data_IF_827867712924
#
_entry.id   IF_827867712924
#
_cell.length_a   1.000
_cell.length_b   1.000
_cell.length_c   1.000
_cell.angle_alpha   90.00
_cell.angle_beta   90.00
_cell.angle_gamma   90.00
#
_symmetry.space_group_name_H-M   'P 1'
#
loop_
_entity.id
_entity.type
_entity.pdbx_description
1 polymer ?
#
# COMPACT_ATOMS: atom_id res chain seq x y z
N UNK A 1 -20.22 14.91 5.37
CA UNK A 1 -20.46 13.93 4.23
C UNK A 1 -20.14 12.52 4.55
N UNK A 2 -20.93 11.64 4.50
CA UNK A 2 -21.14 10.14 4.30
C UNK A 2 -19.96 9.43 3.56
N UNK A 3 -19.31 8.57 4.12
CA UNK A 3 -18.98 7.70 3.27
C UNK A 3 -19.49 6.98 2.22
N UNK A 4 -19.50 7.12 0.80
CA UNK A 4 -19.96 6.21 -0.21
C UNK A 4 -18.96 5.19 -0.19
N UNK A 5 -19.13 3.96 -0.29
CA UNK A 5 -18.52 2.93 -0.59
C UNK A 5 -18.93 1.71 -1.81
N UNK A 6 -18.64 0.98 -2.77
CA UNK A 6 -19.40 0.47 -3.69
C UNK A 6 -20.74 -0.43 -3.61
N UNK A 7 -20.29 -1.09 -2.08
CA UNK A 7 -21.24 -1.72 -1.09
C UNK A 7 -22.69 -0.87 -0.77
N UNK A 8 -22.38 0.18 -0.29
CA UNK A 8 -23.20 1.26 0.26
C UNK A 8 -24.22 1.81 -1.20
N UNK A 9 -23.37 2.01 -2.15
CA UNK A 9 -23.98 2.74 -3.62
C UNK A 9 -24.42 1.84 -4.21
N UNK A 10 -24.23 0.55 -4.32
CA UNK A 10 -25.36 -0.67 -5.10
C UNK A 10 -26.75 -1.09 -3.93
N UNK A 11 -26.84 -0.80 -2.93
CA UNK A 11 -27.58 -0.67 -2.02
C UNK A 11 -28.89 0.74 -1.77
N UNK A 12 -27.96 1.40 -2.01
CA UNK A 12 -28.85 3.11 -2.41
C UNK A 12 -29.45 2.99 -3.51
N UNK A 13 -28.66 2.91 -4.84
CA UNK A 13 -29.10 2.87 -6.23
C UNK A 13 -30.50 1.66 -5.65
N UNK A 14 -30.21 0.38 -5.47
CA UNK A 14 -31.61 -0.79 -5.30
C UNK A 14 -32.29 0.09 -4.56
N UNK A 15 -32.17 0.65 -3.26
CA UNK A 15 -33.54 1.31 -2.41
C UNK A 15 -34.41 2.05 -3.08
N UNK A 16 -33.47 3.14 -4.15
CA UNK A 16 -33.77 4.13 -5.41
C UNK A 16 -34.84 3.57 -6.03
N UNK A 17 -34.30 2.54 -6.54
CA UNK A 17 -34.76 1.72 -7.71
C UNK A 17 -36.32 0.78 -6.98
N UNK A 18 -36.38 0.45 -5.72
CA UNK A 18 -37.80 -0.04 -5.23
C UNK A 18 -38.72 1.33 -4.95
N UNK A 19 -38.40 1.97 -4.58
CA UNK A 19 -39.35 3.13 -4.55
C UNK A 19 -40.47 2.94 -5.26
N UNK A 20 -41.63 2.86 -4.36
CA UNK A 20 -42.90 3.15 -5.02
C UNK A 20 -43.33 1.67 -5.54
N UNK A 21 -42.71 0.83 -5.32
CA UNK A 21 -43.63 -0.70 -5.87
C UNK A 21 -43.92 -1.63 -5.13
N UNK A 22 -44.62 -2.23 -4.83
CA UNK A 22 -45.19 -3.57 -4.15
C UNK A 22 -44.21 -4.54 -4.10
N UNK A 23 -44.37 -5.14 -2.66
CA UNK A 23 -43.33 -6.25 -2.61
C UNK A 23 -43.04 -7.32 -3.15
N UNK A 24 -44.33 -8.03 -3.89
CA UNK A 24 -44.55 -9.16 -5.00
C UNK A 24 -44.10 -8.66 -6.14
N UNK A 25 -44.47 -7.40 -6.81
CA UNK A 25 -43.53 -6.98 -7.86
C UNK A 25 -42.22 -6.41 -7.87
N UNK A 26 -41.38 -6.45 -6.46
CA UNK A 26 -40.08 -6.06 -6.21
C UNK A 26 -39.55 -7.76 -6.32
N UNK A 27 -40.14 -8.73 -5.31
CA UNK A 27 -40.02 -10.06 -5.80
C UNK A 27 -39.44 -10.83 -7.09
N UNK A 28 -40.67 -10.51 -7.73
CA UNK A 28 -40.98 -10.81 -9.09
C UNK A 28 -39.80 -10.55 -9.97
N UNK A 29 -39.67 -9.07 -9.97
CA UNK A 29 -38.52 -8.45 -10.69
C UNK A 29 -36.81 -8.39 -10.08
N UNK A 30 -36.65 -8.94 -8.95
CA UNK A 30 -35.13 -9.24 -8.06
C UNK A 30 -34.83 -10.71 -8.95
N UNK A 31 -36.09 -11.51 -8.76
CA UNK A 31 -35.41 -13.01 -8.78
C UNK A 31 -35.14 -13.11 -10.37
N UNK A 32 -36.06 -12.54 -11.50
CA UNK A 32 -35.83 -12.82 -12.72
C UNK A 32 -34.27 -11.58 -12.92
N UNK A 33 -34.14 -10.53 -12.36
CA UNK A 33 -32.88 -9.43 -12.52
C UNK A 33 -31.51 -10.68 -11.94
N UNK A 34 -32.03 -11.32 -11.39
CA UNK A 34 -30.64 -12.27 -10.58
C UNK A 34 -30.76 -13.55 -11.75
N UNK A 35 -31.83 -14.06 -11.91
CA UNK A 35 -31.79 -15.53 -13.44
C UNK A 35 -31.05 -14.93 -14.24
N UNK A 36 -31.54 -13.85 -14.93
CA UNK A 36 -30.75 -13.22 -16.47
C UNK A 36 -29.12 -12.61 -16.37
N UNK A 37 -29.08 -12.21 -14.80
CA UNK A 37 -27.71 -11.44 -14.97
C UNK A 37 -26.57 -12.78 -14.20
N UNK A 38 -26.89 -13.69 -13.54
CA UNK A 38 -26.24 -14.16 -12.56
C UNK A 38 -24.73 -14.93 -13.69
N UNK A 39 -25.09 -15.06 -14.62
CA UNK A 39 -24.16 -15.67 -15.65
C UNK A 39 -23.04 -14.48 -16.00
N UNK A 40 -23.68 -12.80 -15.71
CA UNK A 40 -22.85 -11.85 -16.44
C UNK A 40 -21.98 -11.74 -15.20
N UNK A 41 -20.54 -11.72 -16.06
CA UNK A 41 -19.58 -11.61 -14.86
C UNK A 41 -18.97 -9.77 -14.34
N UNK A 42 -18.50 -10.28 -13.48
CA UNK A 42 -17.88 -9.10 -11.97
C UNK A 42 -19.49 -7.80 -11.95
N UNK A 43 -19.54 -6.97 -13.08
CA UNK A 43 -20.17 -6.09 -12.94
C UNK A 43 -20.94 -5.57 -12.37
N UNK A 44 -21.88 -6.50 -12.55
CA UNK A 44 -23.31 -6.56 -11.37
C UNK A 44 -23.52 -7.31 -9.90
N UNK A 45 -22.58 -7.43 -9.67
CA UNK A 45 -22.28 -8.76 -8.45
C UNK A 45 -22.93 -7.74 -7.24
N UNK A 46 -22.74 -6.75 -7.01
CA UNK A 46 -22.90 -5.90 -6.26
C UNK A 46 -24.74 -5.30 -6.36
N UNK A 47 -25.10 -5.22 -7.40
CA UNK A 47 -26.33 -5.11 -8.17
C UNK A 47 -27.23 -6.55 -7.71
N UNK A 48 -26.69 -7.94 -8.04
CA UNK A 48 -27.06 -9.03 -7.55
C UNK A 48 -27.20 -9.47 -6.03
N UNK A 49 -25.98 -8.72 -5.55
CA UNK A 49 -26.45 -8.82 -3.84
C UNK A 49 -27.30 -8.23 -3.39
N UNK A 50 -27.38 -6.93 -3.35
CA UNK A 50 -28.22 -6.00 -3.09
C UNK A 50 -29.58 -6.42 -3.05
N UNK A 51 -29.78 -6.96 -4.27
CA UNK A 51 -31.80 -7.15 -4.47
C UNK A 51 -31.24 -9.15 -3.92
N UNK A 52 -30.89 -9.77 -3.61
CA UNK A 52 -30.50 -10.88 -2.91
C UNK A 52 -30.96 -10.47 -1.33
N UNK A 53 -29.87 -10.00 -0.99
CA UNK A 53 -30.40 -9.62 0.55
C UNK A 53 -31.45 -9.07 1.25
N UNK A 54 -31.91 -8.18 -0.29
CA UNK A 54 -33.54 -8.21 0.12
C UNK A 54 -34.56 -9.34 0.36
N UNK A 55 -34.45 -10.14 -0.80
CA UNK A 55 -34.86 -11.09 -0.75
C UNK A 55 -35.03 -12.17 0.02
N UNK A 56 -33.63 -11.97 0.50
CA UNK A 56 -33.70 -12.74 2.03
C UNK A 56 -34.02 -12.32 3.70
N UNK A 57 -33.82 -10.83 3.60
CA UNK A 57 -34.59 -10.03 4.70
C UNK A 57 -36.21 -10.21 4.54
N UNK A 58 -36.51 -10.09 3.41
CA UNK A 58 -38.30 -10.00 2.90
C UNK A 58 -39.00 -11.84 3.27
N UNK A 59 -38.38 -12.80 3.21
CA UNK A 59 -38.15 -13.98 3.32
C UNK A 59 -37.61 -14.78 2.98
N UNK A 60 -36.97 -15.44 4.59
CA UNK A 60 -35.57 -16.64 4.57
C UNK A 60 -35.89 -17.85 3.56
N UNK A 61 -37.05 -17.98 3.78
CA UNK A 61 -37.78 -19.38 3.51
C UNK A 61 -37.85 -19.10 1.59
N UNK A 62 -38.38 -18.80 1.34
CA UNK A 62 -38.79 -17.79 0.20
C UNK A 62 -37.66 -17.76 -1.02
N UNK A 63 -36.73 -16.81 -0.29
CA UNK A 63 -35.27 -16.80 -0.84
C UNK A 63 -34.16 -17.99 -0.88
N UNK A 64 -34.24 -19.15 0.26
CA UNK A 64 -33.95 -20.50 -0.19
C UNK A 64 -34.03 -21.20 -0.79
N UNK A 65 -35.54 -21.37 -1.12
CA UNK A 65 -35.86 -21.53 -1.98
C UNK A 65 -35.68 -21.50 -3.74
N UNK A 66 -35.90 -20.04 -3.57
CA UNK A 66 -35.47 -19.77 -4.89
C UNK A 66 -33.70 -19.88 -5.45
N UNK A 67 -33.25 -19.90 -4.27
CA UNK A 67 -31.27 -20.40 -4.40
C UNK A 67 -31.49 -22.11 -5.23
N UNK A 68 -32.56 -22.54 -4.13
CA UNK A 68 -32.58 -23.62 -4.93
C UNK A 68 -32.63 -24.10 -6.06
N UNK A 69 -34.03 -23.05 -6.83
CA UNK A 69 -34.46 -23.57 -7.98
C UNK A 69 -33.80 -22.88 -9.31
N UNK A 70 -32.53 -22.21 -8.92
CA UNK A 70 -31.44 -21.57 -9.72
C UNK A 70 -30.92 -22.75 -10.34
N UNK A 71 -30.62 -23.05 -11.69
CA UNK A 71 -29.42 -23.99 -12.60
C UNK A 71 -28.37 -24.05 -11.91
N UNK A 72 -27.65 -22.54 -11.59
CA UNK A 72 -26.34 -22.21 -11.22
C UNK A 72 -26.60 -21.33 -9.76
N UNK A 73 -26.93 -21.89 -9.04
CA UNK A 73 -26.88 -21.80 -7.82
C UNK A 73 -25.64 -21.72 -6.84
N UNK A 74 -24.37 -22.29 -6.77
CA UNK A 74 -23.15 -22.03 -6.50
C UNK A 74 -23.20 -21.00 -7.11
N UNK A 75 -22.95 -20.42 -7.98
CA UNK A 75 -22.75 -18.93 -8.48
C UNK A 75 -23.48 -17.68 -8.04
N UNK A 76 -24.55 -18.21 -7.48
CA UNK A 76 -25.30 -16.73 -6.50
C UNK A 76 -24.44 -17.16 -5.10
N UNK A 77 -24.00 -18.31 -4.54
CA UNK A 77 -23.53 -18.49 -3.29
C UNK A 77 -22.37 -17.69 -3.39
N UNK A 78 -21.44 -18.25 -4.39
CA UNK A 78 -19.97 -17.27 -4.50
C UNK A 78 -20.21 -15.81 -4.04
N UNK A 79 -20.93 -15.30 -5.38
CA UNK A 79 -21.72 -14.25 -5.39
C UNK A 79 -21.66 -13.24 -3.95
N UNK A 80 -22.51 -14.24 -3.05
CA UNK A 80 -23.00 -13.51 -2.03
C UNK A 80 -21.84 -13.61 -1.19
N UNK A 81 -21.18 -14.74 -1.00
CA UNK A 81 -19.90 -14.87 0.10
C UNK A 81 -18.97 -13.88 -0.28
N UNK A 82 -18.18 -13.77 -1.71
CA UNK A 82 -17.87 -12.82 -2.25
C UNK A 82 -17.62 -11.14 -1.31
N UNK A 83 -19.20 -10.62 -1.61
CA UNK A 83 -19.58 -9.33 -1.25
C UNK A 83 -19.40 -9.52 0.02
N UNK A 84 -20.18 -10.79 0.82
CA UNK A 84 -19.87 -10.51 2.47
C UNK A 84 -18.71 -10.43 2.75
N UNK A 85 -17.20 -10.89 2.09
CA UNK A 85 -16.08 -10.97 2.75
C UNK A 85 -15.71 -9.46 2.49
N UNK A 86 -15.87 -9.19 1.63
CA UNK A 86 -15.87 -7.65 0.72
C UNK A 86 -16.37 -6.68 1.91
N UNK A 87 -17.63 -6.55 2.24
CA UNK A 87 -18.21 -5.86 3.44
C UNK A 87 -17.34 -6.06 4.57
N UNK A 88 -16.87 -7.38 4.88
CA UNK A 88 -16.33 -7.68 6.50
C UNK A 88 -14.89 -6.89 6.78
N UNK A 89 -14.23 -7.11 5.79
CA UNK A 89 -13.01 -6.18 5.03
C UNK A 89 -13.08 -4.64 5.06
N UNK A 90 -13.87 -4.28 4.39
CA UNK A 90 -14.55 -2.61 4.61
C UNK A 90 -14.48 -2.53 5.76
N UNK A 91 -15.28 -3.06 6.51
CA UNK A 91 -15.65 -2.32 7.75
C UNK A 91 -14.65 -2.70 9.11
N UNK A 92 -14.04 -3.93 8.72
CA UNK A 92 -12.24 -3.95 9.10
C UNK A 92 -11.15 -3.00 8.94
N UNK A 93 -11.48 -2.05 7.84
CA UNK A 93 -10.40 -1.31 7.40
C UNK A 93 -10.95 0.53 7.98
N UNK A 94 -11.98 0.74 7.79
CA UNK A 94 -13.03 1.40 8.75
C UNK A 94 -12.54 1.57 9.50
N UNK A 95 -12.56 0.47 10.85
CA UNK A 95 -12.58 0.42 12.23
C UNK A 95 -11.07 1.00 12.15
N UNK A 96 -10.29 0.33 11.55
CA UNK A 96 -8.80 0.37 11.86
C UNK A 96 -8.17 1.98 11.32
N UNK A 97 -8.98 2.53 10.43
CA UNK A 97 -9.04 3.78 10.15
C UNK A 97 -9.03 4.98 11.50
N UNK A 98 -10.34 4.84 11.76
CA UNK A 98 -10.81 5.57 12.77
C UNK A 98 -10.28 5.12 13.99
N UNK A 99 -9.78 3.86 14.38
CA UNK A 99 -9.30 3.72 15.54
C UNK A 99 -7.59 4.41 15.98
N UNK A 100 -6.73 4.83 14.31
CA UNK A 100 -5.66 4.91 14.74
C UNK A 100 -5.76 6.96 14.37
N UNK A 101 -6.59 7.12 13.80
CA UNK A 101 -7.01 8.45 13.35
C UNK A 101 -8.44 8.89 13.95
N UNK A 102 -8.29 9.17 14.90
CA UNK A 102 -9.78 9.46 15.67
C UNK A 102 -10.20 11.10 15.12
N UNK A 103 -11.64 10.92 14.75
CA UNK A 103 -11.78 12.44 14.27
C UNK A 103 -11.64 12.29 12.90
N UNK A 104 -11.46 10.72 12.15
CA UNK A 104 -11.45 11.36 10.65
C UNK A 104 -12.88 11.82 9.81
N UNK A 105 -12.90 12.45 8.74
CA UNK A 105 -14.11 13.02 8.60
C UNK A 105 -14.54 12.15 6.99
N UNK A 106 -13.79 11.45 6.64
CA UNK A 106 -13.78 11.38 4.97
C UNK A 106 -13.50 11.88 4.08
N UNK A 107 -13.06 13.17 4.71
CA UNK A 107 -13.16 14.43 3.66
C UNK A 107 -11.24 14.60 3.11
N UNK A 108 -11.03 14.68 2.31
CA UNK A 108 -9.66 15.21 1.74
C UNK A 108 -9.68 16.50 1.13
N UNK A 109 -9.39 17.31 2.06
CA UNK A 109 -9.02 18.56 1.12
C UNK A 109 -7.53 19.24 1.20
N UNK A 110 -7.30 20.05 -0.07
CA UNK A 110 -5.94 20.38 -0.11
C UNK A 110 -5.80 21.88 0.92
N UNK A 111 -4.62 22.72 0.79
CA UNK A 111 -5.04 23.59 1.57
C UNK A 111 -5.65 24.75 0.81
N UNK A 112 -6.07 24.69 -0.39
CA UNK A 112 -6.76 25.54 -1.36
C UNK A 112 -7.87 25.47 -1.09
N UNK A 113 -8.31 24.33 -0.05
CA UNK A 113 -9.74 23.98 -0.07
C UNK A 113 -10.64 23.31 -1.42
N UNK A 114 -9.51 22.91 -2.37
CA UNK A 114 -10.19 21.47 -3.24
C UNK A 114 -10.63 20.17 -2.65
N UNK A 115 -11.54 19.88 -2.91
CA UNK A 115 -12.05 18.36 -2.71
C UNK A 115 -11.38 17.56 -3.20
N UNK A 116 -10.38 16.93 -3.20
CA UNK A 116 -9.98 15.71 -3.47
C UNK A 116 -10.88 14.13 -3.40
N UNK A 117 -11.44 14.25 -2.29
CA UNK A 117 -12.27 13.28 -1.66
C UNK A 117 -13.04 12.39 -3.19
N UNK A 118 -12.84 11.10 -3.10
CA UNK A 118 -13.22 10.63 -4.46
C UNK A 118 -14.72 10.14 -3.83
N UNK A 119 -15.40 10.43 -5.04
CA UNK A 119 -16.77 9.96 -5.26
C UNK A 119 -17.26 8.33 -4.23
N UNK A 120 -16.36 7.43 -4.47
CA UNK A 120 -16.84 6.02 -3.89
C UNK A 120 -15.27 5.37 -3.30
N UNK A 121 -15.03 5.27 -2.01
CA UNK A 121 -14.21 4.61 -1.47
C UNK A 121 -13.65 3.11 -1.87
N UNK A 122 -13.19 2.59 -2.76
CA UNK A 122 -13.06 1.12 -3.35
C UNK A 122 -12.55 0.81 -1.87
N UNK A 123 -12.69 -0.49 -1.96
CA UNK A 123 -11.60 -1.17 -0.88
C UNK A 123 -10.72 -1.66 -0.52
N UNK A 124 -9.51 -1.69 -2.15
CA UNK A 124 -8.38 -1.38 -2.02
C UNK A 124 -7.84 0.28 -1.66
N UNK A 125 -8.52 1.11 -1.78
CA UNK A 125 -8.18 2.25 -1.29
C UNK A 125 -8.62 2.66 0.35
N UNK A 126 -9.59 1.66 0.82
CA UNK A 126 -9.60 1.92 1.90
C UNK A 126 -8.78 0.82 3.03
N UNK A 127 -8.28 -0.17 2.66
CA UNK A 127 -7.10 -1.09 2.82
C UNK A 127 -6.04 -0.08 2.99
N UNK A 128 -5.44 0.49 1.47
CA UNK A 128 -4.19 1.18 1.91
C UNK A 128 -4.25 2.34 2.88
N UNK A 129 -5.55 3.26 2.83
CA UNK A 129 -5.66 3.84 3.71
C UNK A 129 -5.78 3.50 5.58
N UNK A 130 -6.14 2.16 5.59
CA UNK A 130 -5.73 1.31 6.66
C UNK A 130 -4.49 1.37 7.33
N UNK A 131 -4.23 0.90 6.55
CA UNK A 131 -2.24 0.15 6.49
C UNK A 131 -1.73 1.81 6.79
N UNK A 132 -2.00 2.62 6.06
CA UNK A 132 -0.86 4.16 6.24
C UNK A 132 -1.64 4.69 7.68
N UNK A 133 -3.02 4.28 8.20
CA UNK A 133 -3.31 5.22 9.24
C UNK A 133 -2.55 4.19 10.57
N UNK A 134 -2.43 2.68 9.99
CA UNK A 134 -1.52 2.19 11.33
C UNK A 134 -0.25 2.18 11.64
N UNK A 135 0.70 3.33 10.19
CA UNK A 135 1.80 3.47 10.51
C UNK A 135 2.00 4.81 10.78
N UNK A 136 0.84 5.97 10.95
CA UNK A 136 0.69 6.91 11.33
C UNK A 136 0.05 7.51 12.38
N UNK A 137 -0.27 6.71 13.62
CA UNK A 137 -1.24 7.01 14.37
C UNK A 137 -1.24 8.14 15.30
N UNK A 138 -2.46 8.80 15.23
CA UNK A 138 -2.84 10.32 15.91
C UNK A 138 -2.66 10.83 14.29
N UNK A 139 -1.74 10.41 13.23
CA UNK A 139 -1.24 11.75 12.81
C UNK A 139 -2.37 12.00 11.30
N UNK A 140 -3.71 11.76 11.22
CA UNK A 140 -4.46 11.56 10.66
C UNK A 140 -4.63 13.30 9.45
N UNK A 141 -5.04 14.25 10.05
CA UNK A 141 -4.95 15.46 9.38
C UNK A 141 -3.70 15.66 8.62
N UNK A 142 -2.67 15.31 8.85
CA UNK A 142 -1.20 15.64 8.43
C UNK A 142 -1.44 14.74 7.21
N UNK A 143 -1.84 13.58 7.67
CA UNK A 143 -1.64 12.40 6.19
C UNK A 143 -3.00 12.90 5.01
N UNK A 144 -4.38 13.53 5.33
CA UNK A 144 -5.11 13.79 4.51
C UNK A 144 -4.35 15.52 3.75
N UNK A 145 -3.37 16.23 4.34
CA UNK A 145 -2.69 17.48 3.72
C UNK A 145 -1.67 16.88 2.80
N UNK A 146 -0.85 15.69 3.27
CA UNK A 146 -0.39 15.13 1.80
C UNK A 146 -0.68 14.40 0.84
N UNK A 147 -1.63 13.51 1.28
CA UNK A 147 -2.34 13.19 0.46
C UNK A 147 -3.10 14.03 -0.35
N UNK A 148 -3.31 15.21 -0.18
CA UNK A 148 -3.82 16.22 -1.19
C UNK A 148 -2.77 16.86 -1.89
N UNK A 149 -1.55 17.47 -1.18
CA UNK A 149 -0.74 17.49 -1.83
C UNK A 149 0.11 16.59 -2.92
N UNK A 150 0.09 15.15 -2.55
CA UNK A 150 0.54 14.12 -3.53
C UNK A 150 -0.18 14.03 -4.90
N UNK A 151 -2.21 13.92 -4.50
CA UNK A 151 -2.89 13.92 -5.67
C UNK A 151 -2.56 15.42 -6.31
N UNK A 152 -2.15 17.03 -6.29
CA UNK A 152 -1.79 17.86 -6.99
C UNK A 152 -0.69 17.80 -7.47
N UNK A 153 0.50 17.22 -6.54
CA UNK A 153 1.87 17.19 -7.15
C UNK A 153 1.38 15.28 -9.01
N UNK A 154 0.58 15.20 -8.48
CA UNK A 154 0.40 14.19 -9.57
C UNK A 154 -0.14 14.45 -10.96
N UNK A 155 -1.62 15.15 -10.41
CA UNK A 155 -1.79 16.10 -11.26
C UNK A 155 -0.99 16.92 -12.08
N UNK A 156 0.22 17.16 -11.87
CA UNK A 156 1.09 18.80 -12.52
C UNK A 156 1.83 17.81 -13.35
N UNK A 157 2.34 16.38 -12.43
CA UNK A 157 3.57 16.12 -13.35
C UNK A 157 3.08 14.98 -13.55
N UNK A 158 2.13 14.44 -14.15
CA UNK A 158 2.16 12.95 -14.75
C UNK A 158 0.49 13.62 -15.79
N UNK A 159 0.10 14.95 -15.91
CA UNK A 159 -1.43 15.18 -16.22
C UNK A 159 -2.47 14.38 -16.25
N UNK A 160 -2.44 14.24 -14.87
CA UNK A 160 -3.39 12.69 -14.20
C UNK A 160 -5.03 13.48 -14.67
N UNK A 161 -5.82 12.84 -15.20
CA UNK A 161 -7.27 13.16 -15.38
C UNK A 161 -8.15 13.12 -14.10
N UNK A 162 -7.42 12.22 -13.55
CA UNK A 162 -8.43 11.86 -11.84
C UNK A 162 -7.79 12.98 -10.85
N UNK A 163 -8.67 13.68 -10.35
CA UNK A 163 -8.62 14.89 -9.73
C UNK A 163 -8.84 14.31 -8.10
N UNK A 164 -9.14 13.30 -7.89
CA UNK A 164 -9.19 12.90 -6.31
C UNK A 164 -8.40 11.66 -5.91
N UNK A 165 -8.24 11.16 -4.49
CA UNK A 165 -7.21 10.30 -4.14
C UNK A 165 -7.30 8.69 -4.80
N UNK A 166 -6.35 8.47 -5.25
CA UNK A 166 -6.38 6.65 -5.80
C UNK A 166 -5.52 6.18 -4.55
N UNK A 167 -5.22 4.86 -4.48
CA UNK A 167 -4.60 3.40 -4.26
C UNK A 167 -3.34 4.07 -4.40
N UNK A 168 -3.19 4.28 -5.62
CA UNK A 168 -1.25 4.76 -5.91
C UNK A 168 -0.74 5.94 -4.78
N UNK A 169 -1.88 6.98 -4.65
CA UNK A 169 -1.36 7.84 -3.77
C UNK A 169 -1.13 7.48 -2.62
N UNK A 170 -1.92 6.88 -2.02
CA UNK A 170 -1.85 6.85 -0.42
C UNK A 170 -0.70 5.43 -0.55
N UNK A 171 -0.58 4.67 -1.36
CA UNK A 171 1.06 3.63 -1.17
C UNK A 171 2.19 4.56 -1.45
N UNK A 172 2.57 5.77 -2.54
CA UNK A 172 3.37 6.87 -2.63
C UNK A 172 3.68 6.91 -1.40
N UNK A 173 2.35 7.17 -0.26
CA UNK A 173 2.46 8.28 1.14
C UNK A 173 3.69 7.18 2.04
N UNK A 174 2.42 5.48 2.06
CA UNK A 174 3.21 4.72 2.92
C UNK A 174 4.92 4.34 2.38
N UNK A 175 5.39 4.36 1.55
CA UNK A 175 6.49 4.15 1.16
C UNK A 175 7.22 5.10 1.45
N UNK A 176 6.66 6.48 1.72
CA UNK A 176 7.79 7.61 1.64
C UNK A 176 7.77 7.75 3.65
N UNK A 177 6.62 7.69 4.33
CA UNK A 177 6.80 7.50 5.67
C UNK A 177 7.83 6.14 6.30
N UNK A 178 7.59 4.71 5.47
CA UNK A 178 8.78 3.73 5.53
C UNK A 178 9.83 4.56 5.33
N UNK A 179 10.20 4.74 4.04
CA UNK A 179 11.81 5.17 4.27
C UNK A 179 12.16 6.44 4.74
N UNK A 180 11.38 6.95 5.42
CA UNK A 180 12.14 8.34 6.74
C UNK A 180 12.11 7.45 7.53
N UNK A 181 11.35 6.57 8.32
CA UNK A 181 11.91 5.49 9.68
C UNK A 181 13.11 4.88 9.13
N UNK A 182 13.40 4.38 8.18
CA UNK A 182 14.78 3.47 7.69
C UNK A 182 16.13 4.21 8.18
N UNK A 183 15.98 5.76 7.94
CA UNK A 183 17.12 6.50 7.98
C UNK A 183 17.23 6.96 9.56
N UNK A 184 18.26 5.85 10.45
CA UNK A 184 18.65 6.11 11.79
C UNK A 184 20.40 6.11 10.92
N UNK A 185 20.90 7.90 11.06
CA UNK A 185 22.29 8.22 10.93
C UNK A 185 23.19 6.48 11.79
N UNK A 186 23.88 5.96 10.68
CA UNK A 186 25.13 5.29 10.78
C UNK A 186 25.93 5.93 11.52
N UNK A 187 26.42 5.83 13.12
CA UNK A 187 27.31 6.20 13.47
C UNK A 187 28.51 6.53 13.03
N UNK A 188 28.87 7.63 12.61
CA UNK A 188 29.79 8.38 11.84
C UNK A 188 31.62 7.23 12.75
N UNK A 189 32.44 6.74 12.00
CA UNK A 189 33.20 5.98 12.80
C UNK A 189 33.91 7.02 14.09
N UNK A 190 34.86 6.71 14.56
CA UNK A 190 35.45 7.62 15.03
C UNK A 190 36.65 8.14 14.35
N UNK A 191 36.75 9.06 13.96
CA UNK A 191 37.98 9.80 13.68
C UNK A 191 39.02 9.42 14.47
N UNK A 192 39.87 8.25 13.95
CA UNK A 192 41.11 8.15 14.48
C UNK A 192 42.26 9.36 13.68
N UNK A 193 42.70 10.14 14.51
CA UNK A 193 43.79 10.89 14.54
C UNK A 193 44.83 10.35 14.19
N UNK A 194 45.29 10.11 13.05
CA UNK A 194 46.47 9.19 12.29
C UNK A 194 47.31 10.56 11.48
N UNK A 195 48.61 10.75 12.44
CA UNK A 195 49.74 11.35 12.04
C UNK A 195 50.58 10.28 10.81
N UNK A 196 51.94 10.98 10.14
CA UNK A 196 51.66 10.43 9.27
C UNK A 196 53.11 10.07 8.90
N UNK A 197 53.18 8.96 8.51
CA UNK A 197 54.59 8.01 7.66
C UNK A 197 55.52 7.50 8.65
N UNK A 198 56.58 6.65 8.51
CA UNK A 198 56.26 5.55 7.22
C UNK A 198 56.80 4.20 7.19
N UNK A 199 56.97 3.23 5.52
CA UNK A 199 56.76 1.95 5.30
C UNK A 199 58.63 2.16 5.22
N UNK A 200 59.39 0.89 4.54
CA UNK A 200 59.08 -0.67 5.01
C UNK A 200 60.60 -1.70 5.73
N UNK A 201 60.62 -3.25 4.93
CA UNK A 201 60.75 -3.55 4.42
C UNK A 201 60.57 -5.28 4.76
N UNK A 202 60.20 -6.01 3.57
CA UNK A 202 60.68 -7.23 2.29
C UNK A 202 61.08 -8.50 3.66
N UNK A 203 60.35 -9.71 3.35
CA UNK A 203 61.58 -10.58 2.66
C UNK A 203 60.74 -12.03 2.46
N UNK A 204 59.89 -12.57 1.93
CA UNK A 204 60.21 -13.82 1.11
C UNK A 204 60.37 -15.45 2.11
N UNK A 205 59.77 -16.63 1.89
CA UNK A 205 58.93 -17.57 1.78
C UNK A 205 59.78 -19.03 2.49
N UNK A 206 58.76 -19.64 2.75
CA UNK A 206 59.26 -21.34 2.56
C UNK A 206 58.32 -22.16 2.25
N UNK A 207 58.75 -22.93 2.04
CA UNK A 207 57.82 -24.60 0.96
C UNK A 207 58.66 -25.30 1.83
N UNK A 208 57.45 -26.38 2.08
CA UNK A 208 57.55 -27.78 2.42
C UNK A 208 56.00 -28.57 2.26
N UNK A 209 55.49 -29.62 1.51
CA UNK A 209 55.58 -31.13 0.95
C UNK A 209 55.19 -31.75 2.34
N UNK A 210 54.15 -32.54 1.58
CA UNK A 210 53.56 -33.70 2.22
C UNK A 210 52.69 -34.30 1.74
N UNK A 211 52.93 -35.33 1.13
CA UNK A 211 52.14 -36.72 -0.05
C UNK A 211 51.34 -37.40 0.95
N UNK A 212 50.16 -37.99 0.83
CA UNK A 212 49.96 -39.31 0.00
C UNK A 212 48.57 -39.42 1.24
N UNK A 213 47.57 -40.69 0.58
CA UNK A 213 47.20 -40.96 -0.59
C UNK A 213 45.48 -41.97 -0.44
N UNK A 214 44.78 -41.87 -0.96
CA UNK A 214 43.86 -42.38 -0.78
C UNK A 214 42.80 -43.87 -0.30
N UNK A 215 41.17 -43.19 -0.35
CA UNK A 215 40.31 -44.03 -0.51
C UNK A 215 38.95 -43.69 0.29
N UNK A 216 37.53 -44.65 -0.32
CA UNK A 216 37.24 -44.72 -1.91
C UNK A 216 35.48 -44.29 -1.43
N UNK A 217 34.89 -44.50 -2.84
CA UNK A 217 33.47 -44.01 -3.12
C UNK A 217 32.73 -45.38 -1.99
N UNK A 218 31.34 -45.04 -1.92
CA UNK A 218 30.54 -45.84 -2.47
C UNK A 218 29.28 -44.99 -3.25
N UNK A 219 28.50 -45.91 -4.43
CA UNK A 219 27.32 -45.75 -5.12
C UNK A 219 26.40 -45.70 -4.38
N UNK A 220 25.33 -44.83 -4.30
CA UNK A 220 24.04 -45.90 -4.22
C UNK A 220 23.15 -44.67 -5.01
N UNK A 221 22.74 -44.88 -6.21
CA UNK A 221 21.47 -45.17 -7.09
C UNK A 221 20.38 -44.45 -6.71
N UNK A 222 19.79 -43.53 -7.57
CA UNK A 222 18.18 -42.78 -7.68
C UNK A 222 17.85 -44.44 -8.63
N UNK A 223 16.38 -44.47 -7.96
CA UNK A 223 15.64 -43.86 -9.44
C UNK A 223 14.28 -43.30 -8.40
N UNK A 224 13.09 -43.69 -9.66
CA UNK A 224 12.99 -42.61 -10.47
C UNK A 224 11.76 -41.31 -10.63
N UNK A 225 11.12 -40.56 -11.64
CA UNK A 225 10.41 -39.41 -11.44
C UNK A 225 8.56 -40.43 -11.70
N UNK A 226 7.96 -40.31 -11.69
CA UNK A 226 6.30 -40.50 -11.91
C UNK A 226 5.92 -39.62 -13.14
N UNK A 227 5.14 -40.67 -14.39
CA UNK A 227 5.27 -40.02 -15.66
C UNK A 227 4.42 -39.01 -16.06
N UNK A 228 4.70 -38.26 -17.59
CA UNK A 228 4.03 -37.39 -18.09
C UNK A 228 2.86 -38.62 -18.56
N UNK A 229 2.17 -37.80 -18.90
CA UNK A 229 0.57 -38.41 -19.81
C UNK A 229 0.20 -37.40 -20.61
N UNK A 230 1.14 -37.62 -21.47
CA UNK A 230 0.44 -37.83 -23.31
C UNK A 230 -0.89 -38.33 -23.89
N UNK A 231 -2.12 -37.54 -23.73
CA UNK A 231 -3.02 -38.45 -24.85
C UNK A 231 -3.02 -36.81 -25.28
N UNK A 232 -3.04 -36.60 -26.76
CA UNK A 232 -3.48 -36.45 -28.24
C UNK A 232 -4.57 -36.75 -28.39
N UNK A 233 -5.11 -35.38 -28.72
CA UNK A 233 -6.52 -35.48 -30.13
C UNK A 233 -6.01 -34.22 -30.84
N UNK A 234 -6.13 -35.28 -31.58
CA UNK A 234 -5.86 -34.21 -33.71
C UNK A 234 -6.84 -33.66 -33.89
N UNK A 235 -6.80 -32.45 -34.33
CA UNK A 235 -7.47 -31.42 -35.40
C UNK A 235 -6.03 -30.50 -36.34
N UNK A 236 -6.51 -31.24 -37.41
CA UNK A 236 -5.28 -30.43 -38.76
C UNK A 236 -5.45 -29.03 -38.66
N UNK A 237 -4.27 -28.91 -39.34
CA UNK A 237 -3.25 -27.65 -39.74
C UNK A 237 -2.92 -28.10 -41.28
N UNK A 238 -4.05 -27.03 -42.48
CA UNK A 238 -2.81 -26.36 -42.77
C UNK A 238 -1.95 -24.84 -43.08
N UNK A 239 -1.36 -24.57 -42.90
CA UNK A 239 -0.22 -23.65 -43.72
C UNK A 239 -0.54 -22.51 -44.33
N UNK A 240 0.50 -21.70 -44.61
CA UNK A 240 1.67 -20.77 -44.10
C UNK A 240 2.07 -19.88 -44.15
N UNK A 241 3.10 -18.96 -43.53
CA UNK A 241 3.89 -18.30 -44.23
C UNK A 241 3.56 -16.56 -43.73
N UNK A 242 4.50 -16.06 -43.09
CA UNK A 242 6.10 -16.22 -43.19
C UNK A 242 6.92 -15.11 -42.12
N UNK A 243 8.35 -15.59 -42.41
CA UNK A 243 9.01 -14.61 -41.65
C UNK A 243 9.32 -13.98 -40.38
N UNK A 244 9.77 -14.49 -39.20
CA UNK A 244 10.87 -13.65 -38.22
C UNK A 244 11.98 -13.02 -38.96
N UNK A 245 12.39 -11.83 -38.48
CA UNK A 245 13.61 -11.00 -37.72
C UNK A 245 14.40 -11.08 -37.10
N UNK A 246 15.93 -11.71 -37.16
CA UNK A 246 16.84 -10.45 -36.66
C UNK A 246 17.74 -10.94 -35.05
N UNK A 247 18.61 -11.77 -35.08
CA UNK A 247 19.37 -11.80 -34.05
C UNK A 247 20.12 -10.36 -33.71
N UNK A 248 20.46 -10.26 -32.66
CA UNK A 248 21.75 -9.76 -32.29
C UNK A 248 22.36 -9.22 -30.67
N UNK A 249 22.98 -10.63 -30.48
CA UNK A 249 23.86 -10.81 -29.14
C UNK A 249 24.69 -9.57 -27.99
N UNK A 250 24.34 -9.80 -26.77
CA UNK A 250 25.12 -9.04 -26.22
C UNK A 250 25.52 -10.20 -24.49
N UNK A 251 26.85 -10.36 -25.02
CA UNK A 251 27.86 -10.96 -23.72
C UNK A 251 27.51 -10.77 -22.46
N UNK A 252 27.43 -11.63 -21.83
CA UNK A 252 28.77 -12.67 -20.45
C UNK A 252 28.95 -11.28 -19.43
N UNK A 253 28.62 -11.60 -17.93
CA UNK A 253 29.18 -11.33 -16.35
C UNK A 253 28.71 -12.13 -15.71
N UNK A 254 29.35 -13.17 -15.32
CA UNK A 254 30.96 -12.85 -14.37
C UNK A 254 30.10 -12.81 -13.23
N UNK A 255 30.39 -14.41 -12.14
CA UNK A 255 30.45 -14.35 -11.33
C UNK A 255 30.85 -13.58 -10.01
N UNK A 256 30.22 -13.49 -8.44
CA UNK A 256 30.39 -13.46 -7.23
C UNK A 256 29.51 -14.04 -6.10
N UNK A 257 29.61 -15.15 -5.81
CA UNK A 257 28.56 -15.40 -4.79
C UNK A 257 29.22 -16.20 -3.34
N UNK A 258 29.07 -15.22 -2.46
CA UNK A 258 29.89 -15.62 -1.24
C UNK A 258 29.00 -15.95 -0.19
N UNK A 259 29.23 -17.18 0.18
CA UNK A 259 28.85 -17.76 1.41
C UNK A 259 29.13 -17.18 2.89
N UNK A 260 28.07 -17.35 3.88
CA UNK A 260 27.94 -17.72 5.29
C UNK A 260 29.14 -17.05 6.01
N UNK A 261 28.82 -15.92 7.05
CA UNK A 261 29.20 -16.07 8.60
C UNK A 261 28.18 -15.23 9.31
N UNK A 262 27.70 -15.96 10.36
CA UNK A 262 26.84 -15.23 11.70
C UNK A 262 27.66 -14.91 12.55
N UNK A 263 27.58 -14.12 13.53
CA UNK A 263 28.56 -13.61 14.82
C UNK A 263 26.70 -13.74 15.75
N UNK A 264 26.96 -14.39 16.93
CA UNK A 264 25.98 -14.24 17.44
C UNK A 264 25.85 -12.51 18.49
N UNK A 265 24.68 -12.62 19.07
CA UNK A 265 24.31 -10.97 19.48
C UNK A 265 25.27 -11.14 21.22
N UNK A 266 26.00 -10.37 20.87
CA UNK A 266 26.38 -9.41 21.98
C UNK A 266 25.87 -8.72 22.88
N UNK A 267 25.35 -8.95 23.90
CA UNK A 267 23.96 -8.26 24.71
C UNK A 267 25.22 -6.77 25.54
N UNK A 268 25.60 -5.97 24.37
CA UNK A 268 25.79 -4.52 25.26
C UNK A 268 24.88 -3.94 25.56
N UNK A 269 24.74 -3.17 26.46
CA UNK A 269 23.51 -2.52 27.43
C UNK A 269 23.48 -1.03 26.50
N UNK A 270 22.68 -1.10 25.57
CA UNK A 270 22.27 0.22 24.81
C UNK A 270 22.11 1.27 26.06
N UNK A 271 23.15 2.06 26.32
CA UNK A 271 22.57 3.64 26.37
C UNK A 271 21.66 4.45 25.50
N UNK A 272 20.92 4.44 26.29
CA UNK A 272 19.36 5.30 25.48
C UNK A 272 19.86 6.48 25.61
N UNK A 273 20.22 7.08 23.91
CA UNK A 273 20.42 8.83 24.09
C UNK A 273 18.82 9.17 24.60
N UNK A 274 19.31 10.40 24.89
CA UNK A 274 17.85 11.21 25.25
C UNK A 274 16.83 11.19 24.06
N UNK A 275 15.81 10.92 24.70
CA UNK A 275 14.59 10.99 23.18
C UNK A 275 14.29 12.43 23.12
N UNK A 276 14.64 12.60 22.00
CA UNK A 276 14.31 13.96 20.97
C UNK A 276 13.08 14.18 21.28
N UNK A 277 12.02 15.59 21.84
CA UNK A 277 11.53 16.01 22.05
C UNK A 277 10.18 16.04 20.24
N UNK A 278 9.07 15.35 20.74
CA UNK A 278 8.45 15.16 19.90
C UNK A 278 7.83 16.92 18.86
N UNK A 279 8.14 17.66 19.28
CA UNK A 279 8.20 18.97 18.93
C UNK A 279 9.75 19.09 17.78
N UNK A 280 10.74 19.04 18.04
CA UNK A 280 11.82 18.71 17.36
C UNK A 280 11.48 17.54 16.62
N UNK A 281 11.17 16.44 16.18
CA UNK A 281 10.83 15.11 15.55
C UNK A 281 9.71 15.93 14.71
N UNK A 282 8.99 16.43 14.45
CA UNK A 282 7.85 17.22 14.01
C UNK A 282 8.49 18.72 13.41
N UNK A 283 9.33 19.30 13.66
CA UNK A 283 10.26 20.30 12.96
C UNK A 283 10.96 20.33 12.02
N UNK A 284 12.05 18.88 12.46
CA UNK A 284 12.60 18.29 11.23
C UNK A 284 11.94 17.49 10.41
N UNK A 285 10.64 16.63 10.76
CA UNK A 285 9.74 16.11 9.93
C UNK A 285 9.68 17.76 8.57
N UNK A 286 8.69 18.37 9.13
CA UNK A 286 8.40 19.45 8.20
C UNK A 286 9.23 20.35 7.60
N UNK A 287 10.55 20.37 8.29
CA UNK A 287 11.79 20.91 7.56
C UNK A 287 12.46 19.65 6.26
N UNK A 288 12.57 18.49 6.26
CA UNK A 288 12.56 18.15 5.23
C UNK A 288 11.50 17.99 4.36
N UNK A 289 10.41 18.05 4.15
CA UNK A 289 9.74 18.18 3.57
C UNK A 289 9.70 19.53 2.78
N UNK A 290 9.99 20.76 3.54
CA UNK A 290 9.93 21.71 3.02
C UNK A 290 11.06 21.77 1.60
N UNK A 291 12.45 21.61 2.02
CA UNK A 291 13.77 21.17 1.63
C UNK A 291 13.57 20.52 0.23
N UNK A 292 12.74 19.17 0.66
CA UNK A 292 12.28 18.22 -0.75
C UNK A 292 11.61 19.17 -1.46
N UNK A 293 10.62 20.00 -1.47
CA UNK A 293 9.54 20.27 -2.09
C UNK A 293 10.64 21.31 -3.08
N UNK A 294 11.41 22.80 -2.07
CA UNK A 294 12.15 23.62 -2.56
C UNK A 294 13.14 22.67 -3.82
N UNK A 295 13.56 21.72 -3.43
CA UNK A 295 14.43 21.09 -4.49
C UNK A 295 13.71 20.73 -5.56
N UNK A 296 12.26 20.12 -6.06
CA UNK A 296 12.09 20.03 -6.83
C UNK A 296 10.97 20.91 -7.54
N UNK A 297 10.79 22.38 -6.57
CA UNK A 297 10.32 23.79 -7.47
C UNK A 297 11.47 23.86 -8.52
N UNK A 298 12.99 23.93 -8.10
CA UNK A 298 14.34 24.52 -8.66
C UNK A 298 14.06 23.40 -9.70
N UNK A 299 13.48 22.46 -10.21
CA UNK A 299 13.93 21.36 -11.36
C UNK A 299 12.71 21.36 -11.98
N UNK A 300 11.91 22.57 -11.94
CA UNK A 300 10.64 22.73 -12.99
C UNK A 300 11.11 23.73 -14.06
N UNK A 301 11.41 23.80 -15.42
CA UNK A 301 11.30 24.66 -15.98
C UNK A 301 10.99 25.82 -16.50
N UNK A 302 9.49 25.57 -15.86
CA UNK A 302 8.72 26.94 -15.36
C UNK A 302 9.16 27.91 -14.14
N UNK A 303 9.71 29.29 -14.84
CA UNK A 303 10.17 30.10 -13.20
C UNK A 303 9.17 30.56 -12.56
N UNK A 304 7.68 30.96 -13.68
CA UNK A 304 6.62 31.30 -13.02
C UNK A 304 5.71 30.86 -12.10
N UNK A 305 5.49 29.29 -12.61
CA UNK A 305 5.34 28.38 -11.44
C UNK A 305 6.27 28.14 -10.49
N UNK A 306 7.39 28.18 -10.58
CA UNK A 306 8.35 28.15 -8.84
C UNK A 306 8.17 29.08 -8.51
N UNK A 307 7.86 30.11 -9.10
CA UNK A 307 7.88 31.74 -8.20
C UNK A 307 6.27 31.53 -7.32
N UNK A 308 5.36 31.33 -8.08
CA UNK A 308 3.89 31.14 -6.87
C UNK A 308 3.91 29.96 -6.19
N UNK A 309 4.84 28.74 -6.17
CA UNK A 309 5.07 27.71 -5.52
C UNK A 309 5.96 28.68 -4.25
N UNK A 310 6.66 29.21 -4.53
CA UNK A 310 7.59 29.73 -3.53
C UNK A 310 7.34 31.03 -2.84
N UNK A 311 5.99 31.86 -3.56
CA UNK A 311 5.57 32.80 -2.59
C UNK A 311 4.54 32.31 -1.86
N UNK A 312 3.92 30.85 -1.71
CA UNK A 312 2.58 30.24 -1.15
C UNK A 312 3.35 29.66 -0.13
N UNK A 313 4.98 29.39 -0.20
CA UNK A 313 5.79 28.57 0.72
C UNK A 313 6.46 29.57 1.60
N UNK A 314 6.57 30.62 0.65
CA UNK A 314 7.47 31.91 2.23
C UNK A 314 6.16 32.18 3.23
N UNK A 315 4.80 32.20 2.42
CA UNK A 315 3.73 32.80 3.58
C UNK A 315 3.73 31.31 4.37
N UNK A 316 3.79 30.01 4.04
CA UNK A 316 3.66 29.02 5.14
C UNK A 316 4.85 29.33 6.41
N UNK A 317 4.97 30.00 6.98
CA UNK A 317 6.22 30.09 7.96
C UNK A 317 6.29 28.95 8.85
N UNK A 318 7.69 28.25 9.17
CA UNK A 318 7.33 26.73 9.60
C UNK A 318 6.48 27.31 11.59
N UNK A 319 6.94 28.08 11.86
CA UNK A 319 6.39 28.76 12.79
C UNK A 319 5.09 28.90 12.76
N UNK A 320 3.97 29.29 11.62
CA UNK A 320 2.21 29.11 11.85
C UNK A 320 2.09 27.72 11.73
N UNK A 321 2.61 26.80 10.81
CA UNK A 321 2.99 25.58 10.10
C UNK A 321 2.54 25.08 11.75
N UNK A 322 3.53 24.99 13.09
CA UNK A 322 3.60 24.54 14.38
C UNK A 322 2.38 24.84 15.05
N UNK A 323 2.30 26.21 14.92
CA UNK A 323 1.24 26.92 15.57
C UNK A 323 0.08 26.91 15.67
N UNK A 324 -0.71 26.25 13.94
CA UNK A 324 -1.86 25.72 13.55
C UNK A 324 -1.98 24.42 14.27
N UNK A 325 -1.00 23.63 14.73
CA UNK A 325 -1.04 22.47 15.75
C UNK A 325 -1.91 22.30 16.73
N UNK A 326 -2.23 21.66 17.21
CA UNK A 326 -3.40 21.55 18.24
C UNK A 326 -2.44 21.69 19.77
N UNK A 327 -2.75 21.97 20.79
CA UNK A 327 -2.17 22.91 22.02
C UNK A 327 -1.43 21.57 22.91
N UNK A 328 -2.01 20.30 23.12
CA UNK A 328 -1.77 19.22 23.72
C UNK A 328 -0.29 18.49 22.77
N UNK A 329 -0.48 18.81 21.91
CA UNK A 329 0.79 18.83 20.90
C UNK A 329 1.99 19.43 20.59
N UNK A 330 2.20 20.63 21.33
CA UNK A 330 2.97 22.05 21.83
C UNK A 330 3.50 21.67 22.70
N UNK A 331 2.10 21.16 23.85
CA UNK A 331 3.12 21.24 25.26
C UNK A 331 4.12 20.05 25.51
N UNK A 332 4.95 19.66 26.33
CA UNK A 332 5.76 18.59 26.59
C UNK A 332 5.16 18.43 27.54
N UNK A 333 4.41 17.18 27.87
CA UNK A 333 4.09 16.51 29.13
C UNK A 333 5.26 16.33 29.97
N UNK A 334 5.42 17.51 30.54
CA UNK A 334 6.36 17.85 31.70
C UNK A 334 6.25 16.16 32.94
N UNK A 335 7.71 15.84 33.04
CA UNK A 335 7.42 14.59 33.84
C UNK A 335 6.86 15.17 35.03
N UNK A 336 6.04 14.62 35.58
CA UNK A 336 5.66 15.07 37.17
C UNK A 336 6.99 14.75 37.92
N UNK A 337 6.98 15.90 38.52
CA UNK A 337 7.77 16.05 39.59
C UNK A 337 7.34 14.98 41.20
N UNK A 338 8.20 14.05 40.78
CA UNK A 338 7.76 13.41 41.74
C UNK A 338 7.69 13.91 43.41
N UNK A 339 7.54 14.91 44.14
CA UNK A 339 7.78 15.26 45.40
C UNK A 339 8.11 14.13 46.07
N UNK A 340 9.70 14.02 46.63
CA UNK A 340 10.00 13.70 47.88
C UNK A 340 9.84 14.27 48.68
N UNK A 341 8.73 13.54 49.59
CA UNK A 341 8.63 14.05 51.46
C UNK A 341 7.74 12.81 51.66
#
# INVERSE_FOLDING_TARGET
MTLTTDSSAARAEFAAWRAGRSDDACWAACGQFIRNNLQAQSRLTWAIFARWEWMRERSRLRAEAFRQSLDVSQRLTQCVQGCTNTIRREAAAKRAIMQNWPGWNWVVLSAGNTNRTPPRFSLSLLESLAALAKLTPGFGELMVRQLAAGVTTRIITTRSAITTVCRRDVEAVIEQVRSSRRRVPSPSPPRETSNPSPAPPQSSPAIEQGRSPPEPLPDQSSPPLPPIFDDNDDEEIPSAMDDPAGEANAEQSGAQQEDAQSPAPNTAKRRRGPAKSRETLLREMISGWLEKDKRRAGRSDSAAEASDLSQRWADLNLETLVDSLPAHWREESAPASRDES
#
